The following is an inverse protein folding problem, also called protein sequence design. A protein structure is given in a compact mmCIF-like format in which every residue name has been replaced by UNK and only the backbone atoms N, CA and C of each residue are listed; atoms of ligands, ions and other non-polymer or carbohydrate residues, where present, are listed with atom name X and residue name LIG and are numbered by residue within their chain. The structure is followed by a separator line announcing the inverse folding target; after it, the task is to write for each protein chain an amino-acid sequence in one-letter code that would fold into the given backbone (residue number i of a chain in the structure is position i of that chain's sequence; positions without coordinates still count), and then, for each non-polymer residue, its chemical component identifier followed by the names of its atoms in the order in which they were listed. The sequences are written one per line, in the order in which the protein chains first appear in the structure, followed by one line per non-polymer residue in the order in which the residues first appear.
data_IF_756483405253
#
_entry.id   IF_756483405253
#
_cell.length_a   1.000
_cell.length_b   1.000
_cell.length_c   1.000
_cell.angle_alpha   90.00
_cell.angle_beta   90.00
_cell.angle_gamma   90.00
#
_symmetry.space_group_name_H-M   'P 1'
#
loop_
_entity.id
_entity.type
_entity.pdbx_description
1 polymer ?
#
# COMPACT_ATOMS: atom_id res chain seq x y z
N UNK A 1 -6.82 6.85 9.01
CA UNK A 1 -7.19 6.21 7.65
C UNK A 1 -8.04 6.88 6.11
N UNK A 2 -9.67 7.53 6.86
CA UNK A 2 -10.02 8.58 5.75
C UNK A 2 -9.38 9.44 5.30
N UNK A 3 -8.80 10.75 6.49
CA UNK A 3 -8.12 11.33 6.33
C UNK A 3 -6.96 11.42 5.03
N UNK A 4 -6.24 10.11 4.65
CA UNK A 4 -4.97 10.02 3.99
C UNK A 4 -5.30 9.23 2.92
N UNK A 5 -6.57 9.08 2.89
CA UNK A 5 -7.39 7.66 2.05
C UNK A 5 -6.42 6.57 2.07
N UNK A 6 -6.18 6.22 3.03
CA UNK A 6 -5.33 5.03 3.45
C UNK A 6 -5.74 3.69 2.39
N UNK A 7 -5.10 2.74 2.28
CA UNK A 7 -5.70 1.56 1.98
C UNK A 7 -5.15 0.35 2.81
N UNK A 8 -4.32 -0.97 2.60
CA UNK A 8 -3.56 -1.85 2.99
C UNK A 8 -3.92 -3.33 2.45
N UNK A 9 -3.73 -4.31 2.53
CA UNK A 9 -3.51 -5.48 2.40
C UNK A 9 -5.07 -5.92 1.25
N UNK A 10 -6.05 -5.57 1.73
CA UNK A 10 -7.47 -6.11 1.51
C UNK A 10 -8.10 -5.17 0.43
N UNK A 11 -7.30 -3.84 -0.20
CA UNK A 11 -7.51 -2.98 -0.88
C UNK A 11 -7.93 -3.79 -2.41
N UNK A 12 -6.52 -4.63 -2.93
CA UNK A 12 -6.87 -5.52 -4.07
C UNK A 12 -8.30 -5.42 -4.17
N UNK A 13 -9.12 -6.29 -3.65
CA UNK A 13 -10.31 -7.00 -3.65
C UNK A 13 -11.55 -5.86 -3.14
N UNK A 14 -11.38 -5.16 -2.17
CA UNK A 14 -12.23 -4.66 -1.57
C UNK A 14 -12.28 -2.95 -1.27
N UNK A 15 -11.04 -2.51 -2.44
CA UNK A 15 -11.27 -1.32 -2.45
C UNK A 15 -10.75 -0.60 -1.34
N UNK A 16 -9.78 0.73 -1.46
CA UNK A 16 -9.44 1.66 -0.74
C UNK A 16 -10.67 2.33 0.47
N UNK A 17 -10.08 3.35 0.99
CA UNK A 17 -10.93 4.18 2.02
C UNK A 17 -11.40 5.00 0.73
N UNK A 18 -11.07 5.20 -0.30
CA UNK A 18 -11.88 6.38 -1.25
C UNK A 18 -13.34 5.77 -2.28
N UNK A 19 -13.00 4.02 -1.75
CA UNK A 19 -14.39 3.32 -2.26
C UNK A 19 -14.88 2.84 -1.36
N UNK A 20 -14.85 2.82 0.00
CA UNK A 20 -15.33 2.50 1.14
C UNK A 20 -16.11 3.63 2.04
N UNK A 21 -15.91 4.68 1.83
CA UNK A 21 -16.51 5.67 2.41
C UNK A 21 -17.68 6.45 1.47
N UNK A 22 -18.68 5.93 2.33
CA UNK A 22 -19.90 6.81 1.43
C UNK A 22 -20.58 7.74 1.06
N UNK A 23 -20.40 8.42 2.96
CA UNK A 23 -20.67 9.49 3.44
C UNK A 23 -19.87 9.97 4.65
N UNK A 24 -19.68 11.38 5.55
CA UNK A 24 -19.11 11.92 6.41
C UNK A 24 -19.92 12.67 6.66
N UNK A 25 -19.74 13.34 8.17
CA UNK A 25 -20.44 14.37 8.75
C UNK A 25 -18.93 14.97 8.98
N UNK A 26 -18.94 15.97 8.44
CA UNK A 26 -17.84 17.58 8.34
C UNK A 26 -18.28 18.29 9.34
N UNK A 27 -16.82 18.84 10.16
CA UNK A 27 -17.24 20.23 10.59
C UNK A 27 -15.96 21.29 10.20
N UNK A 28 -16.73 22.19 9.32
CA UNK A 28 -15.75 23.03 8.07
C UNK A 28 -14.69 24.21 9.00
N UNK A 29 -14.35 24.84 8.38
CA UNK A 29 -13.57 25.77 8.90
C UNK A 29 -13.91 26.82 9.30
N UNK A 30 -15.32 27.16 8.87
CA UNK A 30 -16.44 28.17 9.42
C UNK A 30 -17.05 27.76 10.77
N UNK A 31 -17.01 26.57 10.82
CA UNK A 31 -17.61 25.96 12.61
C UNK A 31 -19.15 25.32 11.83
N UNK A 32 -19.50 25.17 10.60
CA UNK A 32 -20.48 24.31 10.19
C UNK A 32 -20.62 23.01 10.35
N UNK A 33 -21.57 22.16 10.39
CA UNK A 33 -21.59 21.00 10.35
C UNK A 33 -22.22 21.28 9.38
N UNK A 34 -21.77 20.10 8.37
CA UNK A 34 -22.31 19.23 7.41
C UNK A 34 -22.20 17.75 6.96
N UNK A 35 -23.47 17.28 6.16
CA UNK A 35 -22.96 15.94 5.88
C UNK A 35 -22.48 16.21 4.26
N UNK A 36 -21.86 14.95 3.82
CA UNK A 36 -21.09 15.12 2.48
C UNK A 36 -22.07 14.41 1.78
N UNK A 37 -23.28 13.19 2.08
CA UNK A 37 -23.94 12.83 0.92
C UNK A 37 -24.66 12.01 2.04
N UNK A 38 -25.58 11.02 1.30
CA UNK A 38 -27.10 10.15 2.11
C UNK A 38 -26.19 8.57 2.09
N UNK A 39 -26.80 7.99 2.30
CA UNK A 39 -26.92 6.24 2.50
C UNK A 39 -27.57 5.81 0.94
N UNK A 40 -27.52 6.79 0.31
CA UNK A 40 -28.19 6.09 -1.34
C UNK A 40 -27.24 5.06 -1.71
N UNK A 41 -27.35 4.26 -2.49
CA UNK A 41 -26.02 3.84 -3.36
C UNK A 41 -25.21 4.79 -4.26
N UNK A 42 -26.49 5.27 -5.27
CA UNK A 42 -26.51 6.26 -6.32
C UNK A 42 -27.09 7.58 -5.57
N UNK A 43 -26.29 8.57 -6.33
CA UNK A 43 -26.51 9.93 -6.02
C UNK A 43 -25.78 10.69 -7.43
N UNK A 44 -26.65 11.45 -8.09
CA UNK A 44 -26.20 12.41 -9.14
C UNK A 44 -26.33 14.12 -8.63
N UNK A 45 -26.62 14.32 -7.35
CA UNK A 45 -26.86 15.38 -7.15
C UNK A 45 -25.95 16.99 -6.26
N UNK A 46 -25.08 17.05 -7.42
CA UNK A 46 -23.66 17.63 -7.78
C UNK A 46 -22.76 17.40 -6.86
N UNK A 47 -21.57 17.99 -6.52
CA UNK A 47 -19.74 17.83 -6.38
C UNK A 47 -20.49 16.73 -5.55
N UNK A 48 -19.23 15.55 -5.71
CA UNK A 48 -18.45 14.87 -4.67
C UNK A 48 -17.82 15.45 -3.55
N UNK A 49 -18.35 15.65 -2.36
CA UNK A 49 -18.12 16.13 -1.12
C UNK A 49 -17.35 15.26 -0.21
N UNK A 50 -17.60 13.70 -0.32
CA UNK A 50 -17.08 12.35 0.01
C UNK A 50 -15.48 12.59 -0.43
N UNK A 51 -15.60 12.21 -2.01
CA UNK A 51 -13.99 12.35 -1.95
C UNK A 51 -13.79 13.30 -2.61
N UNK A 52 -13.97 14.51 -2.17
CA UNK A 52 -13.03 15.77 -1.65
C UNK A 52 -12.84 15.63 -0.46
N UNK A 53 -13.32 14.90 0.65
CA UNK A 53 -13.00 15.67 2.25
C UNK A 53 -12.09 14.12 2.49
N UNK A 54 -12.57 12.59 1.52
CA UNK A 54 -11.21 11.96 1.71
C UNK A 54 -10.00 12.05 1.43
N UNK A 55 -9.15 11.90 1.91
CA UNK A 55 -7.57 12.22 1.35
C UNK A 55 -7.15 13.94 1.92
N UNK A 56 -8.31 14.50 2.24
CA UNK A 56 -8.00 16.05 2.50
C UNK A 56 -6.68 16.20 3.58
N UNK A 57 -6.54 15.04 4.18
CA UNK A 57 -5.43 15.38 5.23
C UNK A 57 -5.57 15.98 6.51
N UNK A 58 -7.41 16.33 6.64
CA UNK A 58 -8.09 17.53 7.62
C UNK A 58 -7.46 19.26 7.38
N UNK A 59 -7.23 19.54 5.78
CA UNK A 59 -6.71 20.68 5.32
C UNK A 59 -7.80 21.54 4.94
N UNK A 60 -9.36 20.76 4.81
CA UNK A 60 -10.51 20.74 4.70
C UNK A 60 -11.70 21.37 5.29
N UNK A 61 -11.65 20.04 6.57
CA UNK A 61 -12.54 19.93 7.25
C UNK A 61 -12.27 18.66 8.42
N UNK A 62 -12.81 18.87 9.74
CA UNK A 62 -12.33 17.53 10.64
C UNK A 62 -13.94 16.67 10.56
N UNK A 63 -13.55 15.23 9.80
CA UNK A 63 -14.85 14.47 10.04
C UNK A 63 -14.97 13.77 11.02
N UNK A 64 -15.81 13.93 11.73
CA UNK A 64 -16.70 13.53 12.99
C UNK A 64 -17.43 12.21 12.88
N UNK A 65 -18.03 12.16 12.04
CA UNK A 65 -18.84 10.75 11.67
C UNK A 65 -18.25 10.10 10.14
N UNK A 66 -17.95 8.95 9.98
CA UNK A 66 -17.78 8.13 9.09
C UNK A 66 -18.58 7.47 8.83
N UNK A 67 -19.41 7.33 7.40
CA UNK A 67 -20.31 6.20 6.66
C UNK A 67 -19.14 4.86 6.25
N UNK A 68 -19.48 3.78 6.44
CA UNK A 68 -18.90 2.78 5.55
C UNK A 68 -19.27 2.07 4.67
N UNK A 69 -19.00 1.74 3.26
CA UNK A 69 -19.82 0.70 3.06
C UNK A 69 -19.32 -1.05 3.56
N UNK A 70 -20.19 -1.88 4.05
CA UNK A 70 -20.34 -3.17 4.31
C UNK A 70 -20.15 -4.22 3.38
N UNK A 71 -19.77 -5.46 3.63
CA UNK A 71 -19.22 -6.60 3.04
C UNK A 71 -19.85 -7.52 3.81
N UNK A 72 -20.47 -8.62 2.50
CA UNK A 72 -20.57 -10.33 3.17
C UNK A 72 -19.49 -10.40 3.91
N UNK A 73 -19.98 -11.61 4.73
CA UNK A 73 -18.57 -12.36 5.38
C UNK A 73 -18.45 -13.27 4.50
N UNK A 74 -17.45 -13.70 3.59
CA UNK A 74 -17.12 -14.90 2.72
C UNK A 74 -17.33 -16.27 3.78
N UNK A 75 -17.86 -17.53 3.15
CA UNK A 75 -18.10 -18.62 3.47
C UNK A 75 -16.92 -19.40 4.13
N UNK A 76 -15.86 -19.43 3.35
CA UNK A 76 -14.48 -19.58 3.07
C UNK A 76 -13.38 -18.60 2.78
N UNK A 77 -12.54 -18.71 3.44
CA UNK A 77 -11.25 -18.00 3.86
C UNK A 77 -10.17 -18.85 3.92
N UNK A 78 -9.43 -18.96 2.78
CA UNK A 78 -8.21 -19.96 2.63
C UNK A 78 -7.11 -18.65 2.55
N UNK A 79 -5.81 -19.07 3.10
CA UNK A 79 -4.45 -18.27 3.10
C UNK A 79 -3.16 -19.57 2.12
N UNK A 80 -2.73 -18.97 1.66
CA UNK A 80 -1.67 -19.62 0.50
C UNK A 80 -0.51 -18.56 0.53
N UNK A 81 1.17 -19.74 0.07
CA UNK A 81 2.27 -19.28 -0.12
C UNK A 81 2.73 -19.76 -1.00
N UNK A 82 3.55 -18.91 -1.83
CA UNK A 82 4.31 -19.70 -2.87
C UNK A 82 6.03 -18.69 -2.62
N UNK A 83 6.96 -19.84 -3.13
CA UNK A 83 8.47 -18.56 -3.04
C UNK A 83 8.42 -18.99 -4.81
N UNK A 84 9.84 -17.89 -5.18
CA UNK A 84 9.82 -17.99 -6.56
C UNK A 84 11.59 -17.94 -6.63
N UNK A 85 11.86 -17.66 -8.15
CA UNK A 85 13.85 -17.81 -8.06
C UNK A 85 13.76 -16.46 -7.81
N UNK A 86 13.08 -15.85 -8.21
CA UNK A 86 13.52 -13.95 -8.48
C UNK A 86 12.33 -13.12 -7.80
N UNK A 87 12.54 -11.99 -7.57
CA UNK A 87 11.82 -11.06 -7.61
C UNK A 87 10.76 -10.65 -8.91
N UNK A 88 11.64 -11.08 -10.06
CA UNK A 88 10.86 -10.43 -11.17
C UNK A 88 9.47 -11.36 -11.57
N UNK A 89 10.45 -12.94 -10.95
CA UNK A 89 9.26 -14.11 -11.30
C UNK A 89 8.22 -13.82 -10.26
N UNK A 90 8.40 -13.78 -8.96
CA UNK A 90 6.88 -13.55 -7.98
C UNK A 90 6.21 -12.25 -8.42
N UNK A 91 6.70 -10.90 -9.17
CA UNK A 91 6.03 -10.19 -9.37
C UNK A 91 5.30 -10.38 -10.59
N UNK A 92 5.69 -10.69 -11.51
CA UNK A 92 5.15 -10.79 -12.86
C UNK A 92 4.17 -12.28 -12.55
N UNK A 93 4.18 -12.96 -11.65
CA UNK A 93 2.86 -13.54 -11.12
C UNK A 93 1.77 -12.80 -10.94
N UNK A 94 2.22 -11.81 -9.69
CA UNK A 94 0.84 -10.99 -9.53
C UNK A 94 0.52 -10.34 -10.71
N UNK A 95 1.32 -9.62 -11.60
CA UNK A 95 0.41 -8.87 -12.81
C UNK A 95 0.23 -10.05 -13.58
N UNK A 96 0.08 -11.38 -13.82
CA UNK A 96 -0.93 -12.24 -14.53
C UNK A 96 -2.02 -12.73 -13.38
N UNK A 97 -1.87 -12.94 -12.42
CA UNK A 97 -3.16 -13.09 -11.80
C UNK A 97 -4.28 -11.89 -12.01
N UNK A 98 -3.63 -10.81 -11.84
CA UNK A 98 -5.05 -9.92 -12.20
C UNK A 98 -5.16 -9.25 -13.05
N UNK A 99 -4.70 -9.66 -14.26
CA UNK A 99 -4.77 -9.78 -15.63
C UNK A 99 -5.42 -10.52 -15.81
N UNK A 100 -5.63 -11.73 -14.83
CA UNK A 100 -6.49 -13.06 -15.94
C UNK A 100 -7.86 -12.84 -14.48
N UNK A 101 -7.90 -11.41 -13.92
CA UNK A 101 -9.44 -11.68 -13.02
C UNK A 101 -9.49 -12.11 -12.08
N UNK A 102 -8.84 -13.02 -11.08
CA UNK A 102 -8.13 -13.88 -10.29
C UNK A 102 -8.87 -13.06 -9.11
N UNK A 103 -9.81 -13.04 -8.39
CA UNK A 103 -10.35 -12.08 -7.21
C UNK A 103 -9.81 -12.34 -6.18
N UNK A 104 -8.55 -12.23 -5.83
CA UNK A 104 -7.82 -12.64 -4.91
C UNK A 104 -8.35 -11.48 -3.38
N UNK A 105 -8.32 -12.06 -2.97
CA UNK A 105 -8.72 -11.08 -1.20
C UNK A 105 -7.28 -10.48 -1.07
N UNK A 106 -6.65 -11.03 -0.66
CA UNK A 106 -4.38 -10.21 -0.77
C UNK A 106 -3.37 -10.66 -1.18
N UNK A 107 -2.77 -10.40 -1.83
CA UNK A 107 -1.56 -11.03 -2.63
C UNK A 107 -0.57 -10.06 -2.14
N UNK A 108 0.25 -10.39 -1.42
CA UNK A 108 1.36 -9.35 -0.88
C UNK A 108 3.01 -10.12 -0.72
N UNK A 109 3.78 -9.42 -1.27
CA UNK A 109 4.86 -9.60 -1.71
C UNK A 109 5.98 -9.35 -0.55
N UNK A 110 7.01 -10.68 -0.31
CA UNK A 110 7.96 -10.14 0.62
C UNK A 110 9.04 -10.67 0.01
N UNK A 111 10.29 -9.88 -0.25
CA UNK A 111 11.46 -10.14 -0.89
C UNK A 111 12.02 -10.76 0.10
N UNK A 112 13.20 -11.39 -0.45
CA UNK A 112 14.25 -12.25 0.32
C UNK A 112 14.98 -11.81 1.40
N UNK A 113 15.30 -10.81 2.01
CA UNK A 113 15.78 -9.83 2.97
C UNK A 113 14.12 -9.85 3.63
N UNK A 114 13.60 -9.10 3.76
CA UNK A 114 12.44 -9.59 4.35
C UNK A 114 11.79 -10.83 4.96
N UNK A 115 11.87 -11.99 4.36
CA UNK A 115 11.71 -13.51 4.36
C UNK A 115 12.73 -13.92 5.50
N UNK A 116 13.89 -13.98 5.72
CA UNK A 116 15.20 -13.86 6.17
C UNK A 116 14.86 -12.55 7.99
N UNK A 117 14.76 -11.48 7.40
CA UNK A 117 14.33 -10.92 8.82
C UNK A 117 13.37 -11.58 9.77
N UNK A 118 12.07 -11.94 9.01
CA UNK A 118 11.05 -12.68 9.85
C UNK A 118 10.97 -14.56 10.08
N UNK A 119 12.40 -15.04 9.60
CA UNK A 119 12.61 -16.11 9.68
C UNK A 119 13.04 -15.63 11.40
N UNK A 120 14.33 -15.31 11.03
CA UNK A 120 15.00 -14.65 12.25
C UNK A 120 14.36 -14.15 13.47
N UNK A 121 13.60 -13.34 13.58
CA UNK A 121 12.33 -12.85 14.43
C UNK A 121 11.47 -13.48 14.90
N UNK A 122 10.79 -14.17 13.80
CA UNK A 122 9.15 -14.88 14.50
C UNK A 122 9.26 -16.30 14.47
N UNK A 123 11.18 -17.00 14.77
CA UNK A 123 11.24 -18.11 14.30
C UNK A 123 10.59 -19.19 13.84
N UNK A 124 9.90 -18.52 12.74
CA UNK A 124 9.67 -19.08 11.26
C UNK A 124 10.94 -19.82 10.17
N UNK A 125 10.32 -20.98 9.30
CA UNK A 125 10.95 -21.69 8.54
C UNK A 125 10.53 -21.49 7.25
N UNK A 126 10.20 -20.03 6.82
CA UNK A 126 10.08 -19.98 5.43
C UNK A 126 11.17 -20.01 4.35
N UNK A 127 10.88 -20.31 3.61
CA UNK A 127 11.96 -20.49 1.88
C UNK A 127 12.49 -18.97 2.01
N UNK A 128 13.76 -18.97 2.18
CA UNK A 128 14.86 -17.82 2.05
C UNK A 128 14.98 -17.40 0.57
N UNK A 129 13.74 -16.73 -0.26
CA UNK A 129 13.51 -16.74 -1.34
C UNK A 129 12.33 -15.68 -1.75
N UNK A 130 11.99 -14.62 -2.91
CA UNK A 130 10.90 -14.17 -2.87
C UNK A 130 9.81 -14.73 -2.57
N UNK A 131 9.15 -14.54 -1.91
CA UNK A 131 7.79 -14.84 -1.67
C UNK A 131 6.07 -14.19 -1.38
N UNK A 132 4.95 -14.92 -2.29
CA UNK A 132 4.05 -14.03 -2.09
C UNK A 132 3.09 -14.83 -1.22
N UNK A 133 2.32 -14.22 -0.36
CA UNK A 133 1.55 -14.56 0.69
C UNK A 133 -0.10 -14.45 0.08
N UNK A 134 -0.89 -15.31 0.34
CA UNK A 134 -2.16 -14.77 -0.35
C UNK A 134 -3.55 -15.27 0.14
N UNK A 135 -4.52 -14.65 0.34
CA UNK A 135 -5.73 -14.75 0.66
C UNK A 135 -6.86 -14.96 -0.33
N UNK A 136 -7.85 -16.29 -0.59
CA UNK A 136 -8.94 -16.42 -1.27
C UNK A 136 -9.77 -16.21 0.09
N UNK A 137 -11.14 -15.42 -0.91
CA UNK A 137 -12.91 -15.72 -0.06
C UNK A 137 -13.62 -15.54 -1.11
N UNK A 138 -14.67 -16.48 -0.88
CA UNK A 138 -15.77 -16.79 -1.51
C UNK A 138 -16.76 -17.94 -0.82
N UNK A 139 -17.17 -19.08 -1.60
CA UNK A 139 -17.44 -20.04 -1.37
C UNK A 139 -16.63 -21.37 -1.33
N UNK A 140 -16.80 -22.46 -0.92
CA UNK A 140 -15.67 -23.49 -1.26
C UNK A 140 -15.80 -23.49 -2.46
N UNK A 141 -16.50 -23.93 -3.25
CA UNK A 141 -15.84 -24.32 -4.56
C UNK A 141 -15.53 -22.68 -5.11
N UNK A 142 -15.80 -21.70 -4.80
CA UNK A 142 -14.88 -20.71 -5.17
C UNK A 142 -13.76 -20.34 -4.90
N UNK A 143 -13.08 -21.11 -3.85
CA UNK A 143 -11.99 -20.96 -3.54
C UNK A 143 -10.91 -21.78 -3.83
N UNK A 144 -11.42 -22.71 -3.98
CA UNK A 144 -10.79 -23.84 -4.97
C UNK A 144 -10.53 -23.46 -5.96
N UNK A 145 -11.19 -22.99 -6.85
CA UNK A 145 -11.25 -22.45 -8.34
C UNK A 145 -10.10 -21.44 -8.24
N UNK A 146 -10.03 -20.52 -7.67
CA UNK A 146 -9.54 -19.14 -7.38
C UNK A 146 -8.22 -20.29 -7.19
N UNK A 147 -8.06 -21.11 -6.38
CA UNK A 147 -6.61 -21.29 -5.80
C UNK A 147 -5.37 -22.19 -6.73
N UNK A 148 -6.32 -22.84 -7.52
CA UNK A 148 -6.08 -24.10 -8.34
C UNK A 148 -5.48 -23.08 -9.92
N UNK A 149 -6.42 -21.91 -10.05
CA UNK A 149 -6.21 -21.03 -11.33
C UNK A 149 -4.77 -20.52 -10.62
N UNK A 150 -4.39 -19.89 -9.47
CA UNK A 150 -3.22 -19.59 -9.36
C UNK A 150 -2.47 -20.27 -9.21
N UNK A 151 -2.17 -20.91 -9.02
CA UNK A 151 -1.42 -22.27 -8.53
C UNK A 151 -0.76 -22.66 -9.97
N UNK A 152 -1.39 -22.65 -10.98
CA UNK A 152 -1.26 -22.81 -12.47
C UNK A 152 -0.06 -21.93 -13.13
N UNK A 153 -0.80 -20.35 -12.53
CA UNK A 153 -0.10 -18.84 -12.85
C UNK A 153 1.42 -19.23 -12.35
N UNK A 154 0.93 -19.58 -11.12
CA UNK A 154 2.52 -19.82 -9.73
C UNK A 154 3.58 -20.48 -10.82
N UNK A 155 3.13 -21.53 -11.02
CA UNK A 155 3.91 -22.83 -11.91
C UNK A 155 4.88 -22.15 -12.88
N UNK A 156 3.97 -21.24 -13.75
CA UNK A 156 4.37 -20.79 -15.09
C UNK A 156 5.76 -19.75 -14.87
N UNK A 157 5.85 -19.09 -13.82
CA UNK A 157 6.72 -18.52 -13.29
C UNK A 157 7.76 -19.21 -12.34
N UNK A 158 7.28 -20.35 -12.35
CA UNK A 158 9.02 -20.96 -11.63
C UNK A 158 8.44 -21.31 -10.09
N UNK A 159 7.29 -20.92 -9.68
CA UNK A 159 7.02 -20.73 -8.29
C UNK A 159 7.18 -22.32 -7.59
N UNK A 160 7.26 -22.54 -6.38
CA UNK A 160 7.91 -23.80 -5.40
C UNK A 160 6.72 -23.86 -4.43
N UNK A 161 6.53 -25.16 -4.44
CA UNK A 161 5.74 -25.53 -2.59
C UNK A 161 4.95 -24.37 -2.86
N UNK A 162 3.72 -23.99 -3.75
CA UNK A 162 2.47 -23.37 -3.53
C UNK A 162 1.83 -24.65 -2.69
N UNK A 163 1.21 -24.22 -1.30
CA UNK A 163 0.31 -24.48 -0.16
C UNK A 163 -0.33 -23.49 0.05
N UNK A 164 -1.87 -24.17 0.21
CA UNK A 164 -3.04 -23.38 0.63
C UNK A 164 -3.66 -24.00 1.85
N UNK A 165 -4.46 -23.51 2.41
CA UNK A 165 -5.30 -23.79 3.81
C UNK A 165 -6.95 -23.22 4.33
N UNK A 166 -7.45 -23.54 4.53
CA UNK A 166 -9.09 -23.06 5.12
C UNK A 166 -8.59 -23.34 6.45
N UNK A 167 -7.99 -24.16 6.92
CA UNK A 167 -7.17 -24.03 8.38
C UNK A 167 -7.17 -22.36 9.02
N UNK A 168 -7.96 -22.37 10.18
CA UNK A 168 -8.01 -20.46 10.83
C UNK A 168 -6.40 -20.63 11.27
N UNK A 169 -6.31 -21.51 11.74
CA UNK A 169 -4.77 -21.58 12.88
C UNK A 169 -3.54 -21.41 12.15
N UNK A 170 -3.79 -22.36 11.05
CA UNK A 170 -2.72 -22.17 10.06
C UNK A 170 -2.45 -20.66 9.48
N UNK A 171 -3.49 -20.15 8.65
CA UNK A 171 -3.46 -18.89 7.89
C UNK A 171 -3.47 -18.01 8.92
N UNK A 172 -3.29 -17.81 10.06
CA UNK A 172 -3.34 -16.78 11.10
C UNK A 172 -1.54 -16.90 11.31
N UNK A 173 -0.88 -18.30 11.23
CA UNK A 173 0.44 -18.52 11.62
C UNK A 173 1.00 -17.71 10.09
N UNK A 174 0.51 -17.74 9.16
CA UNK A 174 1.22 -16.95 7.50
C UNK A 174 0.76 -15.96 7.72
N UNK A 175 -0.31 -15.22 7.96
CA UNK A 175 -0.56 -13.96 8.38
C UNK A 175 0.54 -12.85 9.44
N UNK A 176 0.61 -13.90 10.27
CA UNK A 176 1.78 -13.39 11.76
C UNK A 176 2.67 -13.06 11.03
N UNK A 177 3.54 -13.46 10.14
CA UNK A 177 4.64 -13.60 9.46
C UNK A 177 4.68 -12.56 8.73
N UNK A 178 3.69 -11.71 8.23
CA UNK A 178 3.60 -10.24 7.32
C UNK A 178 3.37 -9.27 7.97
N UNK A 179 2.53 -9.64 9.54
CA UNK A 179 2.37 -8.74 10.47
C UNK A 179 3.58 -8.15 10.89
N UNK A 180 4.67 -9.09 11.71
CA UNK A 180 5.61 -9.21 11.93
C UNK A 180 6.54 -8.59 11.05
N UNK A 181 6.10 -8.12 10.15
CA UNK A 181 7.41 -7.63 9.05
C UNK A 181 8.14 -6.30 9.34
N UNK A 182 7.73 -5.54 10.08
CA UNK A 182 8.07 -4.07 10.49
C UNK A 182 9.32 -4.53 12.07
N UNK A 183 8.76 -5.32 12.80
CA UNK A 183 9.23 -5.99 14.21
C UNK A 183 10.34 -6.36 13.34
N UNK A 184 10.74 -7.51 13.02
CA UNK A 184 11.34 -8.12 12.01
C UNK A 184 12.40 -7.45 11.54
N UNK A 185 12.18 -6.18 10.59
CA UNK A 185 13.18 -5.10 10.30
C UNK A 185 13.88 -4.38 11.23
N UNK A 186 13.51 -3.84 11.88
CA UNK A 186 13.88 -3.19 13.39
C UNK A 186 14.98 -4.19 14.50
N UNK A 187 14.43 -5.26 13.95
CA UNK A 187 15.35 -6.53 14.59
C UNK A 187 17.04 -7.01 13.79
N UNK A 188 16.55 -6.27 12.87
CA UNK A 188 18.00 -6.78 11.63
C UNK A 188 19.66 -5.66 11.89
N UNK A 189 19.07 -4.33 12.87
CA UNK A 189 19.54 -3.23 12.53
C UNK A 189 19.04 -2.70 13.44
N UNK A 190 19.77 -2.71 15.26
CA UNK A 190 18.69 -2.66 16.37
C UNK A 190 18.74 -1.16 16.73
N UNK A 191 20.02 -0.71 16.64
CA UNK A 191 20.58 0.90 16.81
C UNK A 191 20.03 1.72 15.27
N UNK A 192 19.26 0.98 14.16
CA UNK A 192 19.20 1.85 13.17
C UNK A 192 17.51 2.46 13.63
N UNK A 193 17.32 3.81 12.94
CA UNK A 193 15.71 3.76 12.65
C UNK A 193 14.96 3.24 11.02
N UNK A 194 13.91 2.49 11.34
CA UNK A 194 12.89 2.45 10.20
C UNK A 194 12.37 3.74 9.54
N UNK A 195 12.88 4.23 8.23
CA UNK A 195 12.25 4.77 6.82
C UNK A 195 11.41 3.90 5.96
N UNK A 196 10.21 4.03 6.31
CA UNK A 196 9.63 3.55 5.13
C UNK A 196 9.30 4.44 3.77
N UNK A 197 9.28 3.75 2.73
CA UNK A 197 8.87 4.29 1.77
C UNK A 197 7.54 4.09 1.57
N UNK A 198 6.68 4.30 0.57
CA UNK A 198 5.26 4.72 -0.02
C UNK A 198 5.03 4.93 -1.04
N UNK A 199 5.67 4.05 -2.30
CA UNK A 199 5.37 4.39 -3.92
C UNK A 199 4.17 3.32 -4.29
N UNK A 200 3.35 4.15 -5.19
CA UNK A 200 2.25 3.13 -6.10
C UNK A 200 2.31 3.36 -7.98
N UNK A 201 2.61 2.43 -8.04
CA UNK A 201 2.63 2.24 -9.52
C UNK A 201 1.54 1.46 -10.43
N UNK A 202 0.92 1.38 -11.38
CA UNK A 202 0.48 0.81 -12.53
C UNK A 202 1.03 -1.06 -11.99
N UNK A 203 0.32 -1.61 -11.84
CA UNK A 203 0.66 -2.54 -11.69
C UNK A 203 1.35 -3.77 -12.76
N UNK A 204 1.75 -3.58 -14.18
CA UNK A 204 2.05 -3.58 -15.09
C UNK A 204 3.27 -3.14 -14.78
N UNK A 205 4.12 -2.28 -14.16
CA UNK A 205 5.23 -1.46 -13.41
C UNK A 205 5.97 -2.07 -12.36
N UNK A 206 5.43 -2.68 -11.94
CA UNK A 206 5.44 -3.16 -10.40
C UNK A 206 6.81 -3.88 -10.04
N UNK A 207 6.71 -5.13 -11.67
CA UNK A 207 8.65 -5.97 -11.13
C UNK A 207 9.30 -4.91 -11.62
N UNK A 208 9.33 -4.07 -12.95
CA UNK A 208 10.27 -3.25 -13.27
C UNK A 208 10.95 -2.21 -12.14
N UNK A 209 9.73 -1.36 -11.45
CA UNK A 209 9.61 -0.57 -10.30
C UNK A 209 10.92 -0.99 -8.73
N UNK A 210 9.91 -2.42 -8.56
CA UNK A 210 10.99 -3.31 -7.23
C UNK A 210 12.04 -3.54 -7.83
N UNK A 211 12.72 -4.30 -9.34
CA UNK A 211 14.02 -4.45 -9.52
C UNK A 211 14.81 -3.11 -9.67
N UNK A 212 14.62 -2.15 -10.49
CA UNK A 212 15.48 -0.89 -10.13
C UNK A 212 15.35 -0.11 -9.21
N UNK A 213 14.93 -0.87 -8.34
CA UNK A 213 14.57 0.14 -6.52
C UNK A 213 15.73 -0.96 -5.92
N UNK A 214 15.58 -2.40 -6.35
CA UNK A 214 16.81 -3.17 -5.63
C UNK A 214 18.30 -2.91 -6.23
N UNK A 215 18.53 -2.45 -7.61
CA UNK A 215 19.65 -2.07 -8.11
C UNK A 215 19.89 -0.60 -7.06
N UNK A 216 19.28 0.43 -7.57
CA UNK A 216 19.33 1.30 -6.88
C UNK A 216 20.24 1.56 -5.41
N UNK A 217 19.42 0.25 -4.41
CA UNK A 217 19.82 0.13 -3.12
C UNK A 217 21.51 -0.52 -2.94
N UNK A 218 21.13 -1.72 -3.65
CA UNK A 218 22.50 -2.30 -3.65
C UNK A 218 23.81 -1.13 -4.57
N UNK A 219 23.64 -0.62 -5.38
CA UNK A 219 24.91 0.73 -5.99
C UNK A 219 25.00 1.51 -5.03
N UNK A 220 24.03 2.05 -3.79
CA UNK A 220 23.96 3.02 -3.26
C UNK A 220 24.43 2.14 -1.72
N UNK A 221 24.59 1.23 -0.98
CA UNK A 221 25.07 0.22 0.05
C UNK A 221 24.16 1.05 0.78
N UNK A 222 22.53 0.74 0.77
CA UNK A 222 21.36 0.95 1.45
C UNK A 222 20.64 -0.27 1.87
N UNK A 223 20.43 -0.83 3.33
CA UNK A 223 19.79 -1.90 3.64
C UNK A 223 18.64 -1.12 3.67
N UNK A 224 17.72 -1.95 3.05
CA UNK A 224 16.26 -1.94 3.20
C UNK A 224 14.92 -3.18 2.85
N UNK A 225 14.61 -4.08 3.48
CA UNK A 225 14.04 -4.94 3.09
C UNK A 225 12.97 -4.06 2.67
N UNK A 226 12.48 -5.21 1.57
CA UNK A 226 10.79 -4.62 1.12
C UNK A 226 9.75 -5.71 0.97
N UNK A 227 8.17 -5.31 1.36
CA UNK A 227 7.09 -5.88 1.77
C UNK A 227 6.45 -4.66 0.04
N UNK A 228 5.56 -5.60 -0.12
CA UNK A 228 4.31 -4.84 -0.97
C UNK A 228 3.15 -5.64 -0.95
N UNK A 229 2.03 -4.41 -0.91
CA UNK A 229 0.69 -4.91 -1.33
C UNK A 229 0.34 -4.80 -2.66
N UNK A 230 1.26 -6.15 -3.19
CA UNK A 230 1.57 -6.49 -4.60
C UNK A 230 0.35 -6.08 -5.48
N UNK A 231 -1.09 -6.99 -5.45
CA UNK A 231 -2.31 -7.23 -5.87
C UNK A 231 -2.54 -5.23 -6.59
N UNK A 232 -2.24 -4.31 -5.56
CA UNK A 232 -2.47 -2.72 -6.01
C UNK A 232 -0.92 -2.01 -6.47
N UNK A 233 0.28 -2.49 -6.70
CA UNK A 233 1.30 -2.15 -7.04
C UNK A 233 2.06 -0.92 -6.25
N UNK A 234 1.81 -1.32 -5.11
CA UNK A 234 1.86 -0.40 -3.71
C UNK A 234 2.98 -1.28 -2.90
N UNK A 235 4.20 -0.40 -2.67
CA UNK A 235 5.58 -1.17 -2.21
C UNK A 235 5.96 -0.36 -1.27
N UNK A 236 6.75 -0.95 0.39
CA UNK A 236 7.66 -0.15 0.96
C UNK A 236 9.01 -0.95 1.01
N UNK A 237 9.91 0.36 1.06
CA UNK A 237 11.31 -0.42 1.56
C UNK A 237 11.47 0.32 2.94
N UNK A 238 11.88 -0.68 3.58
CA UNK A 238 11.94 -0.29 5.30
C UNK A 238 13.62 -0.31 5.46
N UNK A 239 13.97 0.86 5.10
CA UNK A 239 15.17 1.29 5.42
C UNK A 239 15.78 1.43 6.72
N UNK A 240 16.93 0.83 7.26
CA UNK A 240 17.44 1.12 8.16
C UNK A 240 18.19 2.10 8.50
N UNK A 241 18.44 3.01 9.16
CA UNK A 241 19.33 4.01 8.79
C UNK A 241 19.64 4.55 10.84
N UNK A 242 21.05 4.73 10.23
CA UNK A 242 21.59 5.27 11.56
C UNK A 242 20.96 6.79 11.62
N UNK A 243 20.49 7.63 12.28
CA UNK A 243 20.21 8.61 12.09
C UNK A 243 21.15 9.81 12.70
N UNK A 244 22.56 9.24 13.32
CA UNK A 244 23.68 9.90 13.91
C UNK A 244 24.66 9.97 12.86
N UNK A 245 24.51 9.46 12.22
CA UNK A 245 25.02 9.25 10.37
C UNK A 245 24.73 10.31 9.77
N UNK A 246 25.59 11.36 9.19
CA UNK A 246 25.16 12.07 8.26
C UNK A 246 24.89 11.54 6.97
N UNK A 247 26.36 10.79 6.85
CA UNK A 247 26.23 10.21 4.88
C UNK A 247 25.02 9.04 5.18
N UNK A 248 23.94 8.48 6.03
CA UNK A 248 23.66 7.64 5.68
C UNK A 248 21.77 8.47 5.55
N UNK A 249 22.06 9.54 6.37
CA UNK A 249 20.84 10.52 6.25
C UNK A 249 20.82 11.13 4.56
N UNK A 250 21.70 11.39 4.61
CA UNK A 250 22.34 12.15 3.28
C UNK A 250 21.74 11.26 1.79
N UNK A 251 22.47 9.88 1.96
CA UNK A 251 21.85 8.71 1.23
C UNK A 251 20.80 8.70 1.32
N UNK A 252 19.84 8.55 2.20
CA UNK A 252 18.33 8.26 2.61
C UNK A 252 17.43 9.28 1.71
N UNK A 253 18.46 10.68 2.06
CA UNK A 253 17.50 11.71 1.17
C UNK A 253 17.22 11.79 -0.18
N UNK A 254 18.44 10.93 -0.91
CA UNK A 254 19.17 10.88 -2.27
C UNK A 254 18.04 10.07 -2.78
N UNK A 255 17.87 9.07 -1.68
CA UNK A 255 17.21 7.28 -2.27
C UNK A 255 15.63 7.68 -2.41
N UNK A 256 14.92 8.82 -1.39
CA UNK A 256 13.77 9.05 -1.26
C UNK A 256 13.56 10.00 -2.73
N UNK A 257 14.63 10.93 -3.09
CA UNK A 257 14.07 11.76 -4.22
C UNK A 257 13.93 10.82 -5.61
N UNK A 258 14.85 9.71 -5.42
CA UNK A 258 14.83 8.67 -6.77
C UNK A 258 14.00 8.15 -6.95
N UNK A 259 13.41 7.06 -6.01
CA UNK A 259 12.26 6.15 -5.51
C UNK A 259 11.18 6.54 -5.96
N UNK A 260 10.97 8.32 -5.38
CA UNK A 260 9.70 8.73 -5.81
C UNK A 260 9.49 9.23 -7.37
N UNK A 261 10.89 9.60 -7.86
CA UNK A 261 10.96 9.86 -9.26
C UNK A 261 10.60 8.88 -10.33
N UNK A 262 11.32 7.80 -10.10
CA UNK A 262 11.30 6.29 -10.45
C UNK A 262 9.55 6.15 -10.70
N UNK A 263 8.73 6.30 -9.46
CA UNK A 263 7.29 6.10 -9.45
C UNK A 263 6.35 6.83 -10.55
N UNK A 264 7.01 8.03 -10.01
CA UNK A 264 6.34 9.24 -11.48
C UNK A 264 6.60 8.97 -12.48
N UNK A 265 7.17 8.94 -13.01
CA UNK A 265 8.35 8.21 -14.33
C UNK A 265 7.69 6.75 -15.09
N UNK A 266 7.19 6.59 -14.33
CA UNK A 266 6.64 4.81 -14.52
C UNK A 266 4.75 5.36 -13.84
N UNK A 267 4.09 6.61 -14.44
CA UNK A 267 3.04 6.74 -14.47
C UNK A 267 2.27 5.97 -12.52
N UNK A 268 3.10 6.25 -11.71
CA UNK A 268 2.54 5.90 -10.10
C UNK A 268 2.71 7.21 -9.73
N UNK A 269 2.81 6.95 -8.55
CA UNK A 269 2.54 8.17 -7.51
C UNK A 269 3.69 7.69 -6.54
N UNK A 270 3.69 9.28 -5.41
CA UNK A 270 5.32 9.01 -4.23
C UNK A 270 4.59 8.68 -3.26
N UNK A 271 3.48 8.63 -3.04
CA UNK A 271 2.93 8.21 -1.89
C UNK A 271 1.46 7.24 -2.36
N UNK A 272 1.67 5.82 -1.94
CA UNK A 272 0.47 5.23 -2.23
C UNK A 272 -0.70 4.94 -1.21
N UNK A 273 -0.54 4.96 0.12
CA UNK A 273 -1.70 4.74 1.44
C UNK A 273 -1.23 6.00 2.34
N UNK A 274 0.35 6.07 2.36
CA UNK A 274 0.65 7.00 4.02
C UNK A 274 0.57 8.33 3.72
N UNK A 275 -0.28 9.38 2.47
CA UNK A 275 -0.55 10.30 2.44
C UNK A 275 0.75 11.07 2.32
N UNK A 276 0.51 12.75 1.69
CA UNK A 276 1.73 13.55 1.26
C UNK A 276 1.65 14.17 2.54
N UNK A 277 1.42 14.76 3.50
CA UNK A 277 1.90 15.45 4.98
C UNK A 277 2.36 16.54 4.69
N UNK A 278 3.64 16.31 5.22
CA UNK A 278 5.01 17.38 4.73
C UNK A 278 5.85 16.77 3.82
N UNK A 279 5.99 15.83 4.21
CA UNK A 279 7.60 14.93 3.52
C UNK A 279 7.31 14.72 1.97
N UNK A 280 6.43 15.27 1.51
CA UNK A 280 6.48 14.55 -0.08
C UNK A 280 5.55 15.82 -0.68
N UNK A 281 5.21 16.65 -0.27
CA UNK A 281 5.02 17.97 -0.91
C UNK A 281 5.79 18.45 -1.96
N UNK A 282 7.23 18.22 -2.11
CA UNK A 282 7.59 18.68 -3.08
C UNK A 282 8.05 17.85 -4.10
N UNK A 283 6.99 16.44 -4.42
CA UNK A 283 6.76 15.96 -5.38
C UNK A 283 5.51 16.20 -6.40
N UNK A 284 4.46 16.60 -5.59
CA UNK A 284 3.41 17.33 -5.92
C UNK A 284 3.28 17.61 -7.19
N UNK A 285 3.91 18.50 -7.24
CA UNK A 285 3.85 19.48 -8.32
C UNK A 285 4.87 19.10 -10.03
N UNK A 286 5.87 17.94 -9.96
CA UNK A 286 6.09 16.75 -10.30
C UNK A 286 5.11 15.76 -10.82
N UNK A 287 4.29 15.70 -10.09
CA UNK A 287 3.43 13.88 -10.26
C UNK A 287 2.32 14.98 -10.85
N UNK A 288 1.44 15.90 -10.39
CA UNK A 288 0.12 16.51 -10.92
C UNK A 288 0.48 17.68 -11.57
N UNK A 289 1.44 18.85 -12.00
CA UNK A 289 1.52 19.69 -12.50
C UNK A 289 0.50 20.52 -12.01
N UNK A 290 -0.31 21.31 -12.77
CA UNK A 290 -0.88 22.52 -12.55
C UNK A 290 -2.49 21.97 -11.83
N UNK A 291 -3.02 20.96 -11.97
CA UNK A 291 -3.80 20.32 -11.12
C UNK A 291 -3.39 21.15 -9.41
N UNK A 292 -1.99 20.97 -8.89
CA UNK A 292 -1.84 21.48 -7.84
C UNK A 292 -2.45 22.81 -7.33
N UNK A 293 -2.56 23.25 -8.64
CA UNK A 293 -3.00 24.91 -8.70
C UNK A 293 -4.20 25.03 -7.95
N UNK A 294 -5.11 24.18 -8.66
CA UNK A 294 -7.03 24.03 -8.90
C UNK A 294 -6.94 23.54 -7.08
N UNK A 295 -6.15 22.77 -6.33
CA UNK A 295 -5.95 22.17 -5.33
C UNK A 295 -5.93 23.36 -4.19
N UNK A 296 -5.09 24.00 -4.27
CA UNK A 296 -4.91 25.37 -3.71
C UNK A 296 -5.93 26.36 -3.90
N UNK A 297 -6.55 26.51 -4.96
CA UNK A 297 -7.89 27.15 -5.06
C UNK A 297 -8.86 26.62 -4.23
N UNK A 298 -9.23 25.47 -3.91
CA UNK A 298 -10.33 24.03 -3.17
C UNK A 298 -9.94 25.29 -1.42
N UNK A 299 -8.84 24.88 -1.34
CA UNK A 299 -8.42 25.11 -0.15
C UNK A 299 -8.55 26.50 0.96
N UNK A 300 -8.41 27.37 -0.61
CA UNK A 300 -8.32 28.73 0.08
C UNK A 300 -9.74 28.85 -0.09
N UNK A 301 -10.52 28.27 -0.92
CA UNK A 301 -12.38 28.68 -0.80
C UNK A 301 -13.07 28.16 0.19
N UNK A 302 -12.45 26.74 0.84
CA UNK A 302 -12.76 26.53 2.66
C UNK A 302 -11.87 26.75 3.32
N UNK A 303 -11.05 27.15 3.26
CA UNK A 303 -10.32 27.61 4.15
C UNK A 303 -9.18 29.11 4.04
N UNK A 304 -10.14 29.82 4.39
CA UNK A 304 -9.74 31.24 3.72
C UNK A 304 -8.88 31.77 5.19
N UNK A 305 -8.79 31.57 5.60
CA UNK A 305 -8.03 32.09 7.46
C UNK A 305 -7.10 31.17 7.80
N UNK A 306 -6.28 29.78 6.68
CA UNK A 306 -6.06 29.06 7.13
C UNK A 306 -5.87 27.85 8.37
N UNK A 307 -6.58 28.30 8.91
CA UNK A 307 -6.47 27.19 10.55
C UNK A 307 -7.01 26.21 10.19
N UNK A 308 -6.90 25.04 9.07
CA UNK A 308 -7.43 24.00 8.50
C UNK A 308 -5.52 22.70 8.76
N UNK A 309 -5.44 22.33 9.68
CA UNK A 309 -3.98 21.45 9.33
C UNK A 309 -2.80 22.20 8.28
N UNK A 310 -2.23 23.41 9.01
CA UNK A 310 -1.44 24.46 8.11
C UNK A 310 -0.01 23.28 7.86
N UNK A 311 0.54 23.80 6.67
CA UNK A 311 1.58 22.99 6.13
C UNK A 311 1.58 21.50 5.92
N UNK A 312 0.66 21.26 5.40
CA UNK A 312 0.24 19.57 4.98
C UNK A 312 0.06 20.23 3.45
N UNK A 313 0.13 19.16 2.46
CA UNK A 313 -0.04 18.44 1.11
C UNK A 313 0.50 19.77 0.05
N UNK A 314 0.55 21.16 0.52
CA UNK A 314 0.79 22.02 -0.05
C UNK A 314 2.46 23.07 0.06
N UNK A 315 3.55 23.28 -0.68
CA UNK A 315 4.19 23.85 -0.29
C UNK A 315 3.50 25.59 -0.16
#
# INVERSE_FOLDING_TARGET
MTATRASGTNAVRYGTMKDNVIALEVVTPDGQIIKTANKARKSSDGYDLTRLMVGSEGTLGIATEITLKLYGIPEVIAGGRVSFPSVKDATDAVIMTVQAGIPVARIEFLDTAQVIAVNNYSKTNLPEAPLLLLEFHGSEASVKEQSELFGEIASDFGGNDFEWTSNSEDRNKLWKARHDAYWSCRAVRPDAEIYSTDVCVPISKLSDCITETIEDMEKNGLIGPIVSHAGDGNFHVALLIDKTSQLELDKLDSFLIRISERAIRMDGTCTGEHGVGQGKRKYMLKELGNAVDVMKKVKNAFDPNKIMNPGKLFL
#
